data_IF_548335182487
#
_entry.id   IF_548335182487
#
_cell.length_a   1.000
_cell.length_b   1.000
_cell.length_c   1.000
_cell.angle_alpha   90.00
_cell.angle_beta   90.00
_cell.angle_gamma   90.00
#
_symmetry.space_group_name_H-M   'P 1'
#
loop_
_entity.id
_entity.type
_entity.pdbx_description
1 polymer ?
#
# COMPACT_ATOMS: atom_id res chain seq x y z
N UNK A 1 14.63 10.40 -0.80
CA UNK A 1 12.76 10.22 -0.79
C UNK A 1 12.40 11.47 -1.86
N UNK A 2 12.86 12.60 -1.29
CA UNK A 2 12.28 13.89 -2.17
C UNK A 2 12.50 13.67 -3.84
N UNK A 3 13.40 13.00 -4.36
CA UNK A 3 13.65 12.89 -5.83
C UNK A 3 12.52 11.81 -5.99
N UNK A 4 12.04 10.84 -5.27
CA UNK A 4 11.42 9.63 -5.88
C UNK A 4 9.70 10.28 -6.01
N UNK A 5 9.57 11.06 -4.68
CA UNK A 5 8.64 12.02 -4.94
C UNK A 5 8.22 12.67 -5.90
N UNK A 6 9.29 13.39 -6.33
CA UNK A 6 8.96 14.50 -7.53
C UNK A 6 8.64 13.57 -8.69
N UNK A 7 8.97 11.91 -8.73
CA UNK A 7 8.57 11.47 -9.64
C UNK A 7 7.29 10.19 -9.79
N UNK A 8 6.69 10.66 -8.98
CA UNK A 8 5.55 9.77 -8.52
C UNK A 8 4.51 10.45 -8.92
N UNK A 9 3.00 9.82 -9.43
CA UNK A 9 1.88 10.80 -9.86
C UNK A 9 1.61 11.86 -8.71
N UNK A 10 2.01 11.65 -7.46
CA UNK A 10 1.63 12.75 -6.23
C UNK A 10 2.51 13.47 -6.37
N UNK A 11 3.07 14.00 -7.19
CA UNK A 11 4.23 14.95 -7.28
C UNK A 11 3.88 16.48 -6.94
N UNK A 12 2.36 16.62 -7.08
CA UNK A 12 1.76 18.37 -6.81
C UNK A 12 1.37 18.25 -5.24
N UNK A 13 1.31 17.15 -4.74
CA UNK A 13 0.69 17.18 -4.15
C UNK A 13 1.70 17.57 -2.42
N UNK A 14 1.08 18.54 -1.62
CA UNK A 14 2.10 18.38 -0.61
C UNK A 14 2.18 17.59 0.49
N UNK A 15 3.40 17.29 0.96
CA UNK A 15 4.46 16.46 1.94
C UNK A 15 3.13 16.79 3.40
N UNK A 16 2.39 17.83 3.41
CA UNK A 16 1.50 17.97 4.74
C UNK A 16 0.11 17.07 4.56
N UNK A 17 -0.05 17.53 3.74
CA UNK A 17 -1.64 16.84 3.29
C UNK A 17 -1.76 15.33 3.77
N UNK A 18 -0.45 14.30 3.04
CA UNK A 18 -0.14 13.05 3.58
C UNK A 18 0.12 13.38 5.08
N UNK A 19 1.16 13.80 5.46
CA UNK A 19 2.04 13.28 6.55
C UNK A 19 1.14 13.97 8.35
N UNK A 20 0.43 15.09 7.99
CA UNK A 20 -0.50 15.59 8.67
C UNK A 20 -2.56 15.68 8.34
N UNK A 21 -2.28 15.17 7.17
CA UNK A 21 -3.70 15.35 7.02
C UNK A 21 -4.63 16.51 6.62
N UNK A 22 -5.78 16.75 6.56
CA UNK A 22 -7.12 17.36 7.00
C UNK A 22 -7.32 17.63 8.55
N UNK A 23 -7.62 18.83 8.61
CA UNK A 23 -8.13 18.96 10.77
C UNK A 23 -7.62 19.34 11.26
N UNK A 24 -7.69 20.33 12.48
CA UNK A 24 -7.38 21.09 13.02
C UNK A 24 -6.55 19.82 14.30
N UNK A 25 -7.32 18.90 14.98
CA UNK A 25 -6.77 18.07 15.31
C UNK A 25 -5.44 17.29 15.07
N UNK A 26 -5.93 16.95 13.81
CA UNK A 26 -4.34 16.43 13.35
C UNK A 26 -3.04 17.40 13.33
N UNK A 27 -2.94 18.95 12.80
CA UNK A 27 -2.10 19.47 12.85
C UNK A 27 -1.76 19.83 14.82
N UNK A 28 -2.27 19.88 15.46
CA UNK A 28 -2.34 20.15 16.83
C UNK A 28 -1.37 18.72 17.21
N UNK A 29 -1.92 17.65 17.10
CA UNK A 29 -1.31 16.15 17.34
C UNK A 29 -0.07 16.45 16.56
N UNK A 30 0.09 16.90 15.21
CA UNK A 30 1.88 17.12 14.49
C UNK A 30 2.55 18.04 15.68
N UNK A 31 2.36 18.80 15.77
CA UNK A 31 2.58 19.86 16.88
C UNK A 31 3.39 19.62 17.58
N UNK A 32 2.39 18.78 18.80
CA UNK A 32 2.97 18.34 19.92
C UNK A 32 4.03 17.03 19.95
N UNK A 33 3.80 16.41 18.84
CA UNK A 33 4.56 15.18 18.24
C UNK A 33 6.30 15.65 17.81
N UNK A 34 5.73 16.86 16.92
CA UNK A 34 7.48 17.44 16.81
C UNK A 34 8.15 18.20 17.82
N UNK A 35 7.56 18.92 18.78
CA UNK A 35 7.97 19.34 20.45
C UNK A 35 8.75 18.28 20.54
N UNK A 36 8.01 17.14 21.05
CA UNK A 36 8.49 15.55 22.25
C UNK A 36 9.77 15.12 21.10
N UNK A 37 9.65 15.21 19.55
CA UNK A 37 10.94 15.11 19.15
C UNK A 37 12.25 15.51 19.18
N UNK A 38 11.85 17.56 19.11
CA UNK A 38 12.92 18.42 19.15
C UNK A 38 13.47 17.73 20.85
N UNK A 39 12.83 17.76 21.59
CA UNK A 39 13.53 16.92 23.18
C UNK A 39 13.87 16.42 23.73
N UNK A 40 13.42 14.76 22.35
CA UNK A 40 14.68 13.86 22.47
C UNK A 40 15.92 13.88 21.43
N UNK A 41 15.58 14.74 20.65
CA UNK A 41 16.54 15.23 19.91
C UNK A 41 17.84 15.60 20.55
N UNK A 42 17.34 16.40 20.90
CA UNK A 42 18.44 17.85 22.36
C UNK A 42 18.80 16.50 23.12
N UNK A 43 18.18 15.54 23.67
CA UNK A 43 18.64 14.67 24.99
C UNK A 43 19.32 13.10 24.17
N UNK A 44 19.32 13.03 22.88
CA UNK A 44 19.76 11.84 22.24
C UNK A 44 19.05 10.52 22.88
N UNK A 45 17.90 10.91 23.11
CA UNK A 45 16.89 9.56 24.10
C UNK A 45 16.07 9.23 22.92
N UNK A 46 16.32 9.64 21.45
CA UNK A 46 15.27 8.89 20.51
C UNK A 46 15.81 7.83 20.47
N UNK A 47 14.83 6.50 19.80
CA UNK A 47 15.32 4.72 19.38
C UNK A 47 16.31 4.90 18.18
N UNK A 48 17.41 3.96 18.07
CA UNK A 48 18.10 3.33 17.16
C UNK A 48 18.18 2.04 17.30
N UNK A 49 17.52 1.77 16.09
CA UNK A 49 17.12 2.68 15.07
C UNK A 49 15.67 2.80 15.50
N UNK A 50 14.79 3.47 14.39
CA UNK A 50 13.30 4.18 14.61
C UNK A 50 12.34 3.04 14.39
N UNK A 51 12.00 3.07 15.25
CA UNK A 51 10.91 1.83 15.18
C UNK A 51 10.19 1.89 14.06
N UNK A 52 9.73 0.84 13.09
CA UNK A 52 8.93 0.82 12.13
C UNK A 52 7.88 -0.57 12.69
N UNK A 53 6.80 -0.88 12.40
CA UNK A 53 6.15 0.11 11.24
C UNK A 53 5.46 1.33 12.76
N UNK A 54 4.82 2.63 12.74
CA UNK A 54 4.33 3.43 13.13
C UNK A 54 3.00 3.35 13.67
N UNK A 55 2.92 2.65 14.81
CA UNK A 55 1.50 1.82 14.84
C UNK A 55 0.28 3.20 15.42
N UNK A 56 0.69 4.34 15.60
CA UNK A 56 -0.03 5.87 15.79
C UNK A 56 -0.22 6.75 14.80
N UNK A 57 -0.28 5.91 13.69
CA UNK A 57 -0.10 6.89 12.41
C UNK A 57 -1.90 6.65 12.11
N UNK A 58 -2.29 7.88 11.46
CA UNK A 58 -3.69 8.19 10.87
C UNK A 58 -4.01 7.25 9.36
N UNK A 59 -5.10 7.06 9.86
CA UNK A 59 -5.69 5.85 9.05
C UNK A 59 -5.42 6.85 7.03
N UNK A 60 -5.05 5.66 6.60
CA UNK A 60 -4.75 6.18 5.21
C UNK A 60 -6.13 6.25 4.53
N UNK A 61 -7.24 5.27 4.63
CA UNK A 61 -8.88 5.84 4.31
C UNK A 61 -8.91 7.77 4.51
N UNK A 62 -8.90 8.05 5.74
CA UNK A 62 -9.05 9.41 5.84
C UNK A 62 -8.11 10.26 5.27
N UNK A 63 -6.78 9.94 4.53
CA UNK A 63 -5.94 10.64 3.77
C UNK A 63 -6.32 10.69 2.39
N UNK A 64 -6.24 9.35 2.07
CA UNK A 64 -6.57 9.18 0.48
C UNK A 64 -7.95 9.48 -0.07
N UNK A 65 -9.34 9.31 0.85
CA UNK A 65 -10.56 9.47 0.72
C UNK A 65 -10.62 11.03 -0.07
N UNK A 66 -9.68 11.92 0.70
CA UNK A 66 -9.60 13.51 0.60
C UNK A 66 -10.07 13.70 -0.65
N UNK A 67 -8.90 12.74 -1.96
CA UNK A 67 -8.76 13.20 -3.19
C UNK A 67 -9.53 12.01 -4.38
N UNK A 68 -9.20 10.95 -3.30
CA UNK A 68 -9.51 9.41 -4.04
C UNK A 68 -11.07 8.70 -3.49
N UNK A 69 -12.00 9.62 -3.42
CA UNK A 69 -13.23 9.23 -3.14
C UNK A 69 -13.71 8.23 -3.31
N UNK A 70 -14.93 7.31 -3.06
CA UNK A 70 -14.95 6.19 -3.44
C UNK A 70 -15.83 5.97 -4.96
N UNK A 71 -16.58 7.03 -5.06
CA UNK A 71 -16.96 7.21 -6.21
C UNK A 71 -16.48 7.42 -7.61
N UNK A 72 -15.32 7.51 -7.25
CA UNK A 72 -14.58 7.74 -8.74
C UNK A 72 -13.80 6.26 -9.01
N UNK A 73 -13.99 4.98 -8.07
CA UNK A 73 -13.37 3.98 -8.08
C UNK A 73 -14.24 3.33 -9.64
N UNK A 74 -14.52 3.48 -10.37
CA UNK A 74 -14.52 2.55 -11.53
C UNK A 74 -13.62 2.55 -13.01
N UNK A 75 -14.07 1.59 -14.25
CA UNK A 75 -13.56 1.82 -15.38
C UNK A 75 -12.53 0.57 -14.72
N UNK A 76 -11.46 0.48 -16.35
CA UNK A 76 -10.59 -0.46 -16.15
C UNK A 76 -9.07 0.26 -16.20
N UNK A 77 -8.05 -0.39 -15.83
CA UNK A 77 -6.58 0.16 -15.78
C UNK A 77 -6.10 -1.23 -16.69
N UNK A 78 -5.27 -0.49 -17.55
CA UNK A 78 -4.53 -1.13 -18.58
C UNK A 78 -2.87 -1.06 -17.44
N UNK A 79 -2.70 -2.24 -17.21
CA UNK A 79 -0.68 -2.24 -17.24
C UNK A 79 0.13 -3.26 -17.81
N UNK A 80 0.78 -2.04 -18.15
CA UNK A 80 1.99 -2.82 -19.04
C UNK A 80 3.36 -2.99 -18.27
N UNK A 81 4.17 -4.32 -18.19
CA UNK A 81 5.62 -4.25 -17.49
C UNK A 81 6.08 -5.18 -18.43
N UNK A 82 7.20 -4.33 -18.68
CA UNK A 82 8.13 -4.75 -19.74
C UNK A 82 9.66 -5.42 -18.74
N UNK A 83 10.28 -6.78 -19.58
CA UNK A 83 11.36 -7.72 -18.65
C UNK A 83 11.96 -8.10 -20.13
N UNK A 84 13.23 -8.23 -19.29
CA UNK A 84 14.20 -8.88 -20.03
C UNK A 84 14.65 -9.85 -19.34
N UNK A 85 15.00 -10.91 -20.39
CA UNK A 85 15.06 -12.56 -20.03
C UNK A 85 16.54 -12.47 -19.87
N UNK A 86 17.13 -13.04 -19.04
CA UNK A 86 18.73 -13.10 -18.66
C UNK A 86 19.76 -14.22 -19.43
N UNK A 87 18.73 -14.76 -20.42
CA UNK A 87 19.34 -15.45 -21.36
C UNK A 87 20.03 -14.70 -23.04
N UNK A 88 21.31 -15.29 -23.31
CA UNK A 88 21.55 -14.97 -24.50
C UNK A 88 21.60 -13.58 -24.39
N UNK A 89 20.60 -13.04 -25.42
CA UNK A 89 20.44 -11.52 -26.31
C UNK A 89 19.33 -10.81 -24.89
N UNK A 90 19.16 -11.37 -24.37
CA UNK A 90 18.08 -10.96 -23.26
C UNK A 90 17.11 -10.56 -23.95
N UNK A 91 16.31 -11.35 -24.35
CA UNK A 91 14.94 -11.08 -25.25
C UNK A 91 13.91 -10.96 -24.26
N UNK A 92 13.88 -9.57 -24.85
CA UNK A 92 12.48 -8.94 -24.04
C UNK A 92 11.00 -9.49 -24.35
N UNK A 93 9.93 -9.01 -23.63
CA UNK A 93 8.94 -9.90 -23.02
C UNK A 93 8.05 -9.02 -22.05
N UNK A 94 6.96 -8.71 -22.05
CA UNK A 94 5.83 -7.71 -21.42
C UNK A 94 4.77 -8.44 -20.70
N UNK A 95 4.50 -7.99 -19.70
CA UNK A 95 3.09 -8.56 -19.31
C UNK A 95 1.68 -7.52 -19.52
N UNK A 96 0.84 -7.74 -19.88
CA UNK A 96 0.00 -6.87 -20.39
C UNK A 96 -1.46 -7.26 -19.03
N UNK A 97 -1.77 -6.76 -18.59
CA UNK A 97 -3.04 -6.53 -17.35
C UNK A 97 -3.93 -5.82 -17.49
N UNK A 98 -5.16 -6.29 -17.79
CA UNK A 98 -6.25 -5.24 -17.68
C UNK A 98 -6.98 -5.49 -16.50
N UNK A 99 -6.90 -4.46 -15.18
CA UNK A 99 -7.38 -4.66 -14.08
C UNK A 99 -8.69 -3.91 -14.17
N UNK A 100 -9.86 -4.69 -13.87
CA UNK A 100 -11.25 -3.42 -13.08
C UNK A 100 -10.90 -3.09 -11.83
N UNK A 101 -10.56 -1.75 -11.96
CA UNK A 101 -10.90 -1.11 -10.69
C UNK A 101 -12.48 -1.25 -10.41
N UNK A 102 -13.55 -0.79 -10.67
CA UNK A 102 -14.13 -0.64 -10.47
C UNK A 102 -15.67 -0.51 -11.22
N UNK A 103 -16.71 -0.76 -10.99
CA UNK A 103 -18.23 -0.65 -12.07
C UNK A 103 -18.79 0.73 -11.48
N UNK A 104 -19.42 1.32 -12.13
CA UNK A 104 -20.55 2.48 -12.06
C UNK A 104 -21.87 1.58 -11.99
N UNK A 105 -22.05 0.54 -11.85
CA UNK A 105 -23.24 -0.30 -11.51
C UNK A 105 -23.01 -0.52 -9.93
N UNK A 106 -24.04 -0.35 -9.22
CA UNK A 106 -23.97 -0.65 -7.86
C UNK A 106 -23.47 -2.58 -7.79
N UNK A 107 -23.76 -3.62 -8.69
CA UNK A 107 -23.21 -4.75 -8.63
C UNK A 107 -22.27 -5.11 -8.62
N UNK A 108 -21.51 -3.81 -8.76
CA UNK A 108 -19.83 -3.78 -8.36
C UNK A 108 -19.18 -4.82 -8.26
N UNK A 109 -18.41 -4.82 -9.71
CA UNK A 109 -17.18 -5.92 -9.77
C UNK A 109 -15.98 -5.39 -9.95
N UNK A 110 -14.98 -5.48 -9.61
CA UNK A 110 -13.86 -4.71 -9.56
C UNK A 110 -12.63 -4.94 -7.94
N UNK A 111 -11.60 -4.62 -8.39
CA UNK A 111 -10.76 -4.89 -6.99
C UNK A 111 -11.18 -4.24 -5.57
N UNK A 112 -11.48 -2.57 -5.90
CA UNK A 112 -11.77 -2.20 -5.05
C UNK A 112 -13.59 -2.51 -4.47
N UNK A 113 -13.90 -2.85 -5.10
CA UNK A 113 -15.56 -3.20 -4.60
C UNK A 113 -15.58 -4.48 -3.67
N UNK A 114 -14.64 -5.41 -3.80
CA UNK A 114 -14.69 -6.80 -2.96
C UNK A 114 -13.92 -6.20 -2.06
N UNK A 115 -12.86 -5.39 -1.84
CA UNK A 115 -11.43 -5.41 -0.81
C UNK A 115 -12.43 -4.23 0.06
N UNK A 116 -13.21 -3.07 -0.72
CA UNK A 116 -13.03 -1.97 0.62
C UNK A 116 -14.23 -1.42 0.25
N UNK A 117 -15.35 -1.47 -1.31
CA UNK A 117 -16.42 -0.60 -1.49
C UNK A 117 -17.47 -1.24 -0.76
N UNK A 118 -17.68 -2.48 -0.54
CA UNK A 118 -18.75 -3.22 -0.59
C UNK A 118 -18.50 -3.94 0.70
N UNK A 119 -17.63 -3.84 1.38
CA UNK A 119 -17.30 -4.71 2.32
C UNK A 119 -16.12 -4.21 3.57
N UNK A 120 -16.26 -4.47 4.75
CA UNK A 120 -15.19 -4.14 5.72
C UNK A 120 -14.27 -5.69 6.10
N UNK A 121 -13.36 -5.46 5.45
CA UNK A 121 -12.25 -6.31 5.45
C UNK A 121 -11.05 -6.65 7.03
N UNK A 122 -11.37 -7.78 7.43
CA UNK A 122 -10.09 -7.61 8.79
C UNK A 122 -9.25 -8.87 8.68
N UNK A 123 -7.97 -8.51 8.67
CA UNK A 123 -7.07 -9.95 8.65
C UNK A 123 -6.00 -9.99 9.83
N UNK A 124 -5.71 -11.26 9.72
CA UNK A 124 -4.49 -11.36 10.99
C UNK A 124 -3.52 -12.11 10.10
N UNK A 125 -2.32 -11.22 10.29
CA UNK A 125 -0.79 -11.81 9.67
C UNK A 125 -0.38 -12.77 11.11
N UNK A 126 0.53 -13.72 10.24
CA UNK A 126 1.53 -14.56 11.06
C UNK A 126 2.97 -13.72 11.05
N UNK A 127 3.42 -13.03 10.77
CA UNK A 127 4.18 -12.16 10.64
C UNK A 127 4.34 -10.64 10.60
N UNK A 128 5.08 -9.98 11.22
CA UNK A 128 5.28 -8.70 11.23
C UNK A 128 5.35 -8.32 10.19
N UNK A 129 6.07 -8.23 9.33
CA UNK A 129 5.59 -8.29 7.87
C UNK A 129 4.62 -7.71 7.11
N UNK A 130 3.63 -8.79 7.49
CA UNK A 130 2.32 -9.35 6.85
C UNK A 130 2.65 -9.89 5.45
N UNK A 131 3.42 -10.90 5.46
CA UNK A 131 3.43 -11.68 3.95
C UNK A 131 3.30 -13.04 3.85
N UNK A 132 2.81 -13.44 5.28
CA UNK A 132 1.94 -14.59 5.31
C UNK A 132 -0.23 -14.13 6.07
N UNK A 133 -0.53 -13.85 5.30
CA UNK A 133 -1.99 -13.92 6.00
C UNK A 133 -3.17 -15.18 5.83
N UNK A 134 -3.15 -15.47 7.06
CA UNK A 134 -3.62 -16.76 6.97
C UNK A 134 -5.27 -16.77 7.97
N UNK A 135 -5.97 -15.84 7.95
CA UNK A 135 -7.24 -15.28 8.61
C UNK A 135 -7.74 -13.95 7.72
N UNK A 136 -8.89 -14.07 7.61
CA UNK A 136 -9.57 -12.64 6.87
C UNK A 136 -11.20 -13.15 7.52
N UNK A 137 -11.37 -11.91 7.70
CA UNK A 137 -13.08 -11.84 8.18
C UNK A 137 -13.33 -10.94 7.14
N UNK A 138 -14.75 -11.00 6.81
CA UNK A 138 -15.08 -9.99 5.93
C UNK A 138 -16.67 -9.30 6.04
N UNK A 139 -16.92 -8.46 6.55
CA UNK A 139 -18.47 -7.93 7.00
C UNK A 139 -18.73 -6.88 5.92
N UNK A 140 -20.12 -7.40 5.35
CA UNK A 140 -20.74 -6.92 4.24
C UNK A 140 -21.77 -5.57 4.86
N UNK A 141 -22.03 -4.99 4.08
CA UNK A 141 -23.29 -4.08 4.34
C UNK A 141 -24.40 -4.52 5.18
N UNK A 142 -24.99 -5.65 5.13
CA UNK A 142 -26.01 -6.00 6.16
C UNK A 142 -25.68 -6.38 7.56
N UNK A 143 -24.33 -6.29 8.07
CA UNK A 143 -23.82 -6.89 9.18
C UNK A 143 -23.33 -7.96 9.28
N UNK A 144 -23.39 -8.89 8.49
CA UNK A 144 -23.34 -10.50 7.68
C UNK A 144 -21.63 -10.53 7.53
N UNK A 145 -21.08 -11.45 8.81
CA UNK A 145 -19.80 -12.35 8.90
C UNK A 145 -19.07 -13.46 8.00
N UNK A 146 -18.38 -13.27 7.02
CA UNK A 146 -17.53 -14.63 6.48
C UNK A 146 -16.21 -14.42 7.20
N UNK A 147 -15.68 -15.78 7.49
CA UNK A 147 -14.20 -15.97 7.72
C UNK A 147 -14.25 -17.09 7.00
N UNK A 148 -12.55 -16.91 6.46
CA UNK A 148 -11.93 -17.26 5.58
C UNK A 148 -10.19 -17.48 6.67
N UNK A 149 -9.99 -19.10 6.26
CA UNK A 149 -8.76 -19.20 6.84
C UNK A 149 -8.33 -20.45 5.80
N UNK A 150 -6.71 -19.64 5.79
CA UNK A 150 -5.89 -21.19 5.43
C UNK A 150 -5.59 -22.31 6.00
N UNK A 151 -5.42 -23.14 4.91
CA UNK A 151 -5.62 -24.86 5.53
C UNK A 151 -4.58 -24.72 6.63
N UNK A 152 -3.34 -24.16 6.83
CA UNK A 152 -2.01 -24.02 7.83
C UNK A 152 -2.55 -22.93 9.12
N UNK A 153 -3.58 -22.32 9.02
CA UNK A 153 -3.54 -21.08 9.82
C UNK A 153 -4.08 -21.74 10.93
N UNK A 154 -2.99 -20.77 12.19
CA UNK A 154 -2.57 -21.64 13.79
C UNK A 154 -5.24 -20.88 14.12
N UNK A 155 -5.41 -20.25 12.85
CA UNK A 155 -6.64 -19.53 13.56
C UNK A 155 -7.56 -20.43 12.98
N UNK A 156 -7.90 -21.70 12.60
CA UNK A 156 -8.31 -22.55 11.92
C UNK A 156 -9.90 -22.82 12.96
N UNK A 157 -9.21 -22.65 14.10
CA UNK A 157 -10.15 -23.46 15.07
C UNK A 157 -10.56 -22.46 16.16
N UNK A 158 -9.60 -21.45 16.26
CA UNK A 158 -9.67 -20.10 17.06
C UNK A 158 -9.58 -18.70 16.64
N UNK A 159 -10.27 -17.87 16.83
CA UNK A 159 -10.07 -16.89 16.58
C UNK A 159 -8.85 -16.11 16.87
N UNK A 160 -8.34 -15.29 16.04
CA UNK A 160 -7.10 -14.66 16.42
C UNK A 160 -6.92 -13.61 17.66
N UNK A 161 -6.28 -13.44 18.44
CA UNK A 161 -6.30 -11.72 19.30
C UNK A 161 -6.75 -10.79 18.56
N UNK A 162 -7.62 -9.98 19.43
CA UNK A 162 -8.00 -8.61 18.52
C UNK A 162 -6.86 -7.58 18.61
N UNK A 163 -5.96 -7.77 19.24
CA UNK A 163 -4.54 -7.11 19.49
C UNK A 163 -3.85 -7.29 17.83
N UNK A 164 -3.71 -8.26 17.28
CA UNK A 164 -3.33 -8.54 16.27
C UNK A 164 -4.03 -8.56 14.53
N UNK A 165 -5.58 -8.66 14.65
CA UNK A 165 -6.39 -8.09 14.28
C UNK A 165 -6.40 -6.60 13.47
N UNK A 166 -6.51 -6.62 12.08
CA UNK A 166 -6.34 -5.13 11.52
C UNK A 166 -7.23 -5.48 10.18
N UNK A 167 -7.94 -4.12 10.62
CA UNK A 167 -9.34 -3.74 9.44
C UNK A 167 -7.85 -3.23 8.35
N UNK A 168 -8.52 -3.68 7.41
CA UNK A 168 -7.92 -3.24 5.83
C UNK A 168 -7.94 -2.06 5.38
N UNK A 169 -7.16 -1.47 5.15
CA UNK A 169 -6.84 0.28 4.43
C UNK A 169 -6.19 0.40 3.16
N UNK A 170 -5.75 1.31 2.29
CA UNK A 170 -5.43 1.98 1.07
C UNK A 170 -4.09 1.73 1.44
N UNK A 171 -3.39 1.48 2.20
CA UNK A 171 -2.05 0.87 2.48
C UNK A 171 -1.64 -0.85 2.68
N UNK A 172 -2.30 -1.19 2.37
CA UNK A 172 -2.17 -2.51 2.54
C UNK A 172 -1.95 -2.99 1.19
N UNK A 173 -2.77 -2.40 0.21
CA UNK A 173 -2.34 -2.60 -1.17
C UNK A 173 -1.34 -1.79 -1.98
N UNK A 174 -1.68 -0.28 -1.66
CA UNK A 174 -1.05 0.76 -2.06
C UNK A 174 -0.10 1.30 -0.89
N UNK A 175 0.93 0.34 -0.42
CA UNK A 175 1.66 0.34 0.31
C UNK A 175 2.68 1.55 0.49
N UNK A 176 3.16 2.09 -0.67
CA UNK A 176 4.35 3.46 -1.37
C UNK A 176 3.84 4.14 -2.67
N UNK A 177 2.70 4.83 -2.17
CA UNK A 177 1.98 5.10 -3.28
C UNK A 177 2.75 6.99 -3.42
N UNK A 178 3.97 6.98 -3.25
CA UNK A 178 5.19 7.58 -3.76
C UNK A 178 6.48 7.98 -4.07
N UNK A 179 6.75 7.08 -2.50
CA UNK A 179 8.24 7.28 -2.18
C UNK A 179 8.68 5.76 -2.55
N UNK A 180 8.35 5.14 -3.47
CA UNK A 180 8.83 4.33 -3.95
C UNK A 180 10.44 3.96 -4.60
N UNK A 181 10.86 2.79 -3.95
CA UNK A 181 12.08 2.40 -4.18
C UNK A 181 12.12 0.97 -4.79
N UNK A 182 12.09 1.03 -6.43
CA UNK A 182 12.14 -0.25 -6.75
C UNK A 182 13.28 -1.06 -6.81
N UNK A 183 13.39 -2.29 -6.68
CA UNK A 183 14.11 -3.08 -6.59
C UNK A 183 15.25 -3.09 -8.16
N UNK A 184 16.45 -3.87 -7.61
CA UNK A 184 17.48 -3.52 -8.96
C UNK A 184 16.70 -3.86 -10.35
N UNK A 185 16.63 -5.00 -9.97
CA UNK A 185 16.48 -5.66 -11.44
C UNK A 185 15.05 -5.05 -12.18
N UNK A 186 13.86 -4.02 -11.37
CA UNK A 186 13.31 -3.50 -12.43
C UNK A 186 13.53 -2.23 -12.55
N UNK A 187 14.91 -1.30 -12.21
CA UNK A 187 14.99 -0.28 -12.49
C UNK A 187 16.05 -0.73 -13.84
N UNK A 188 16.60 -2.15 -13.59
CA UNK A 188 17.61 -2.17 -14.93
C UNK A 188 16.75 -2.68 -16.17
N UNK A 189 15.37 -3.62 -16.24
CA UNK A 189 14.38 -4.05 -17.00
C UNK A 189 14.00 -2.10 -17.54
N UNK A 190 13.76 -0.95 -16.71
CA UNK A 190 13.40 0.14 -17.28
C UNK A 190 14.46 0.78 -17.76
N UNK A 191 15.50 0.60 -17.51
CA UNK A 191 16.54 1.25 -18.14
C UNK A 191 16.70 0.75 -19.61
N UNK A 192 16.60 -1.03 -19.25
CA UNK A 192 16.66 -1.29 -21.00
C UNK A 192 15.51 -1.21 -21.60
N UNK A 193 14.77 -1.12 -21.45
CA UNK A 193 13.41 -1.09 -22.23
C UNK A 193 13.33 0.72 -22.66
N UNK A 194 13.84 1.64 -22.09
CA UNK A 194 14.07 3.02 -22.03
C UNK A 194 15.37 3.23 -22.83
N UNK A 195 16.30 2.16 -23.34
CA UNK A 195 17.82 2.20 -24.30
C UNK A 195 18.24 3.00 -23.42
N UNK A 196 18.62 3.29 -21.97
CA UNK A 196 19.55 4.04 -21.45
C UNK A 196 20.68 2.85 -20.93
N UNK A 197 20.09 1.50 -20.93
CA UNK A 197 20.85 0.59 -20.94
C UNK A 197 20.76 -0.46 -22.05
N UNK A 198 21.81 -0.74 -23.01
CA UNK A 198 22.29 -1.70 -23.92
C UNK A 198 21.45 -2.83 -23.68
N UNK A 199 20.93 -3.80 -24.06
CA UNK A 199 19.54 -4.67 -24.01
C UNK A 199 21.09 -6.15 -24.59
N UNK A 200 21.55 -6.34 -25.39
CA UNK A 200 22.92 -6.50 -25.71
C UNK A 200 23.92 -7.33 -24.93
N UNK A 201 23.67 -6.41 -23.77
CA UNK A 201 25.27 -6.09 -22.77
C UNK A 201 24.92 -8.13 -22.19
N UNK A 202 25.89 -8.48 -21.83
CA UNK A 202 25.89 -9.94 -20.70
C UNK A 202 25.41 -9.72 -19.82
N UNK A 203 24.16 -10.74 -19.15
CA UNK A 203 23.33 -10.78 -18.01
C UNK A 203 24.57 -11.54 -16.90
#
# INVERSE_FOLDING_TARGET
>A
QYTRYQQSPHAHVKCVECHIGPGVGWYVRSKLSGVRQVFKTIQNTYPRPIPTPVHSLRTAKETCEHCHWPQKFYSSFEMRRHYFLTEGDNPSWFIRMLMQVGSEDKKNTGIHAHMYLNNDIYYAAEDEKRQKISWIRTVDGQGRETIYTAPDSPYRQKNPPEQIVRKMDCIDCHNRPTHRFPAPYKLINEAMFSERIDSTLPS
#
